data_IF_204495094729
#
_entry.id   IF_204495094729
#
_cell.length_a   1.000
_cell.length_b   1.000
_cell.length_c   1.000
_cell.angle_alpha   90.00
_cell.angle_beta   90.00
_cell.angle_gamma   90.00
#
_symmetry.space_group_name_H-M   'P 1'
#
loop_
_entity.id
_entity.type
_entity.pdbx_description
1 polymer ?
#
# COMPACT_ATOMS: atom_id res chain seq x y z
N UNK A 1 -42.40 8.15 12.25
CA UNK A 1 -40.93 9.21 12.91
C UNK A 1 -40.21 8.28 13.93
N UNK A 2 -40.20 7.27 14.74
CA UNK A 2 -39.35 7.03 16.00
C UNK A 2 -38.85 5.47 14.87
N UNK A 3 -38.76 4.92 14.07
CA UNK A 3 -38.00 4.21 13.25
C UNK A 3 -36.86 5.20 12.74
N UNK A 4 -37.63 6.23 11.87
CA UNK A 4 -36.27 7.37 11.15
C UNK A 4 -35.37 7.58 12.09
N UNK A 5 -35.68 8.57 13.57
CA UNK A 5 -35.08 8.30 14.59
C UNK A 5 -33.63 7.27 15.05
N UNK A 6 -34.38 6.18 15.16
CA UNK A 6 -33.64 5.13 15.78
C UNK A 6 -32.49 4.36 14.36
N UNK A 7 -33.01 4.73 12.49
CA UNK A 7 -31.85 4.37 12.17
C UNK A 7 -30.89 5.24 11.72
N UNK A 8 -30.96 6.85 11.75
CA UNK A 8 -30.40 8.24 12.58
C UNK A 8 -29.61 7.82 13.04
N UNK A 9 -29.59 7.18 14.72
CA UNK A 9 -29.19 6.90 15.85
C UNK A 9 -27.84 5.93 14.95
N UNK A 10 -28.26 5.04 14.39
CA UNK A 10 -27.36 3.97 14.10
C UNK A 10 -26.47 3.94 13.08
N UNK A 11 -27.00 5.08 12.31
CA UNK A 11 -26.34 5.16 11.16
C UNK A 11 -25.00 6.67 11.93
N UNK A 12 -25.23 7.18 12.74
CA UNK A 12 -24.92 8.33 13.21
C UNK A 12 -23.37 7.75 13.95
N UNK A 13 -24.36 6.57 14.71
CA UNK A 13 -22.83 5.57 15.62
C UNK A 13 -22.09 4.95 14.50
N UNK A 14 -22.60 4.27 13.62
CA UNK A 14 -22.04 3.82 12.83
C UNK A 14 -20.55 4.38 12.09
N UNK A 15 -21.39 5.80 11.92
CA UNK A 15 -20.60 7.44 11.47
C UNK A 15 -19.35 7.42 12.02
N UNK A 16 -19.82 7.69 13.27
CA UNK A 16 -18.83 7.72 14.56
C UNK A 16 -17.70 6.89 14.67
N UNK A 17 -17.87 5.74 14.75
CA UNK A 17 -17.11 4.49 14.64
C UNK A 17 -15.88 4.35 13.39
N UNK A 18 -16.49 5.03 12.24
CA UNK A 18 -15.80 5.16 11.11
C UNK A 18 -15.12 6.27 10.68
N UNK A 19 -15.68 7.09 10.85
CA UNK A 19 -14.93 8.57 10.63
C UNK A 19 -13.81 8.39 12.27
N UNK A 20 -12.53 8.59 11.69
CA UNK A 20 -11.13 9.16 12.61
C UNK A 20 -10.73 10.49 12.11
N UNK A 21 -11.14 11.58 12.91
CA UNK A 21 -10.41 12.56 12.64
C UNK A 21 -8.75 12.95 12.73
N UNK A 22 -7.89 13.59 12.06
CA UNK A 22 -6.74 13.92 11.92
C UNK A 22 -6.94 15.42 11.37
N UNK A 23 -5.81 16.08 12.18
CA UNK A 23 -5.20 17.30 11.32
C UNK A 23 -4.85 17.06 10.26
N UNK A 24 -4.66 17.68 9.09
CA UNK A 24 -3.64 17.68 8.20
C UNK A 24 -2.93 19.37 7.70
N UNK A 25 -1.86 19.09 7.26
CA UNK A 25 -1.33 20.24 6.96
C UNK A 25 -2.07 20.78 5.33
N UNK A 26 -2.09 21.34 5.19
CA UNK A 26 -2.85 22.31 3.95
C UNK A 26 -2.90 21.99 2.34
N UNK A 27 -1.11 21.60 2.76
CA UNK A 27 -0.30 21.47 1.51
C UNK A 27 0.63 20.44 2.14
N UNK A 28 0.73 19.20 1.54
CA UNK A 28 1.65 18.27 2.10
C UNK A 28 2.72 17.75 1.52
N UNK A 29 3.70 18.59 2.09
CA UNK A 29 5.07 18.71 1.53
C UNK A 29 6.03 17.20 1.17
N UNK A 30 5.34 16.08 1.63
CA UNK A 30 5.63 15.10 1.48
C UNK A 30 5.78 14.49 -0.08
N UNK A 31 6.46 13.26 -0.37
CA UNK A 31 6.56 12.96 -1.77
C UNK A 31 5.65 11.42 -1.59
N UNK A 32 4.74 11.41 -2.89
CA UNK A 32 3.68 10.57 -2.79
C UNK A 32 4.37 9.53 -3.96
N UNK A 33 4.08 8.45 -2.92
CA UNK A 33 4.85 7.45 -3.83
C UNK A 33 3.69 6.41 -4.63
N UNK A 34 3.79 5.70 -5.40
CA UNK A 34 2.76 4.76 -5.97
C UNK A 34 3.46 3.07 -6.15
N UNK A 35 2.63 2.62 -5.74
CA UNK A 35 3.27 0.79 -6.30
C UNK A 35 2.67 0.68 -7.50
N UNK A 36 3.44 0.08 -7.98
CA UNK A 36 3.08 -0.51 -9.97
C UNK A 36 3.68 -1.92 -9.60
N UNK A 37 2.49 -2.87 -9.98
CA UNK A 37 3.19 -4.37 -10.08
C UNK A 37 2.31 -4.86 -11.17
N UNK A 38 2.39 -6.64 -11.33
CA UNK A 38 1.94 -7.18 -12.13
C UNK A 38 2.60 -6.58 -13.69
N UNK A 39 4.17 -6.02 -13.54
CA UNK A 39 4.92 -5.87 -14.59
C UNK A 39 5.64 -7.11 -15.30
N UNK A 40 5.96 -7.09 -16.27
CA UNK A 40 7.00 -8.11 -17.04
C UNK A 40 8.58 -7.92 -15.70
N UNK A 41 8.35 -9.59 -15.31
CA UNK A 41 9.60 -9.62 -14.29
C UNK A 41 11.39 -9.33 -15.44
N UNK A 42 11.95 -9.19 -14.56
CA UNK A 42 13.61 -8.93 -15.12
C UNK A 42 13.84 -7.93 -16.00
N UNK A 43 12.89 -7.09 -15.81
CA UNK A 43 12.94 -5.91 -17.34
C UNK A 43 14.30 -5.05 -16.48
N UNK A 44 15.15 -4.13 -17.35
CA UNK A 44 16.24 -3.33 -17.12
C UNK A 44 14.94 -2.23 -16.44
N UNK A 45 15.73 -0.82 -16.00
CA UNK A 45 14.92 -0.31 -15.57
C UNK A 45 14.15 0.92 -16.70
N UNK A 46 15.14 1.14 -17.81
CA UNK A 46 14.84 1.63 -18.73
C UNK A 46 13.63 1.39 -19.48
N UNK A 47 13.87 -0.68 -19.41
CA UNK A 47 12.58 -0.86 -20.30
C UNK A 47 11.19 -0.43 -19.21
N UNK A 48 10.99 -0.24 -17.30
CA UNK A 48 10.34 -0.44 -16.80
C UNK A 48 9.87 1.27 -17.02
N UNK A 49 11.05 2.10 -17.21
CA UNK A 49 10.31 3.34 -17.63
C UNK A 49 9.53 3.70 -19.05
N UNK A 50 9.84 3.19 -20.05
CA UNK A 50 9.50 3.17 -20.95
C UNK A 50 7.76 2.34 -21.13
N UNK A 51 7.56 1.45 -20.49
CA UNK A 51 6.22 0.89 -19.95
C UNK A 51 5.53 2.33 -19.16
N UNK A 52 5.98 2.46 -18.25
CA UNK A 52 5.23 3.95 -17.37
C UNK A 52 5.16 4.84 -17.89
N UNK A 53 5.71 5.41 -19.41
CA UNK A 53 5.47 6.49 -20.09
C UNK A 53 4.58 6.30 -20.99
N UNK A 54 4.73 5.11 -21.71
CA UNK A 54 3.22 4.80 -22.69
C UNK A 54 1.87 4.46 -21.45
N UNK A 55 2.03 4.12 -20.62
CA UNK A 55 0.80 3.77 -20.16
C UNK A 55 0.09 4.78 -19.31
N UNK A 56 1.07 5.85 -18.66
CA UNK A 56 0.75 7.33 -18.25
C UNK A 56 0.65 8.42 -19.70
N UNK A 57 0.71 7.86 -20.51
CA UNK A 57 0.47 8.74 -22.10
C UNK A 57 1.24 10.30 -21.61
N UNK A 58 2.77 9.87 -21.49
CA UNK A 58 3.31 10.87 -21.27
C UNK A 58 4.64 11.16 -21.73
N UNK A 59 5.08 12.25 -22.99
CA UNK A 59 6.23 12.59 -23.44
C UNK A 59 7.51 12.81 -22.66
N UNK A 60 7.04 12.92 -21.41
CA UNK A 60 8.24 13.49 -20.44
C UNK A 60 8.35 12.81 -19.35
N UNK A 61 8.87 12.52 -17.96
CA UNK A 61 8.83 11.57 -16.80
C UNK A 61 7.88 12.89 -15.84
N UNK A 62 6.13 12.05 -15.32
CA UNK A 62 5.39 13.23 -14.62
C UNK A 62 5.65 12.39 -12.90
N UNK A 63 7.12 11.73 -12.97
CA UNK A 63 7.10 11.26 -11.41
C UNK A 63 9.01 11.66 -11.50
N UNK A 64 9.07 12.13 -10.35
CA UNK A 64 10.14 12.45 -9.61
C UNK A 64 11.52 11.34 -9.05
N UNK A 65 11.08 10.10 -9.32
CA UNK A 65 12.00 9.24 -9.21
C UNK A 65 11.00 7.37 -9.55
N UNK A 66 12.25 6.30 -10.19
CA UNK A 66 11.61 5.33 -10.07
C UNK A 66 12.60 4.71 -9.05
N UNK A 67 12.23 3.59 -8.14
CA UNK A 67 12.81 2.64 -7.03
C UNK A 67 11.92 2.89 -5.34
N UNK A 68 12.16 1.86 -5.10
CA UNK A 68 13.29 0.51 -5.78
C UNK A 68 12.40 -0.40 -6.43
N UNK A 69 13.16 -1.13 -7.41
CA UNK A 69 12.56 -1.81 -8.32
C UNK A 69 12.68 -3.87 -7.73
N UNK A 70 11.40 -4.40 -8.20
CA UNK A 70 11.62 -5.62 -7.43
C UNK A 70 11.52 -6.46 -8.63
N UNK A 71 12.90 -6.59 -9.74
CA UNK A 71 12.71 -7.49 -10.99
C UNK A 71 12.35 -8.60 -10.79
N UNK A 72 12.03 -9.38 -9.97
CA UNK A 72 11.74 -10.69 -9.53
C UNK A 72 10.08 -10.94 -9.46
N UNK A 73 9.70 -10.00 -8.93
CA UNK A 73 8.59 -9.22 -8.54
C UNK A 73 7.33 -8.99 -9.69
N UNK A 74 8.34 -8.22 -10.55
CA UNK A 74 7.53 -7.15 -11.70
C UNK A 74 7.02 -6.30 -11.17
N UNK A 75 7.25 -5.30 -10.24
CA UNK A 75 7.12 -4.65 -9.52
C UNK A 75 7.56 -3.36 -9.24
N UNK A 76 7.57 -2.26 -9.10
CA UNK A 76 8.17 -0.62 -8.85
C UNK A 76 7.46 0.07 -7.88
N UNK A 77 8.14 1.20 -6.90
CA UNK A 77 7.77 2.12 -6.94
C UNK A 77 7.90 3.63 -7.90
N UNK A 78 6.75 4.28 -7.82
CA UNK A 78 7.15 5.60 -8.67
C UNK A 78 6.83 7.23 -7.54
N UNK A 79 7.44 7.59 -7.54
CA UNK A 79 7.65 8.92 -6.30
C UNK A 79 6.79 10.15 -7.51
N UNK A 80 6.10 10.99 -6.54
CA UNK A 80 5.84 12.36 -7.47
C UNK A 80 5.96 13.31 -6.12
N UNK A 81 6.26 14.86 -6.59
CA UNK A 81 6.63 15.79 -5.76
C UNK A 81 5.23 16.44 -5.61
N UNK A 82 3.91 15.67 -6.20
CA UNK A 82 2.70 16.79 -5.95
C UNK A 82 1.58 15.51 -6.02
N UNK A 83 0.65 15.52 -5.20
CA UNK A 83 -0.68 15.14 -4.99
C UNK A 83 -1.21 14.70 -5.98
N UNK A 84 -1.60 15.92 -6.88
CA UNK A 84 -2.24 16.33 -8.01
C UNK A 84 -1.38 15.21 -9.29
N UNK A 85 -0.29 15.25 -9.61
CA UNK A 85 0.90 13.98 -10.22
C UNK A 85 0.29 13.02 -9.88
N UNK A 86 0.20 12.48 -8.77
CA UNK A 86 0.35 10.74 -8.60
C UNK A 86 -0.81 10.38 -8.18
N UNK A 87 -2.44 11.49 -8.03
CA UNK A 87 -3.40 10.89 -8.36
C UNK A 87 -3.88 10.73 -9.75
N UNK A 88 -3.33 11.83 -10.84
CA UNK A 88 -3.46 11.39 -11.91
C UNK A 88 -2.98 10.24 -12.62
N UNK A 89 -1.75 10.12 -12.17
CA UNK A 89 -1.40 8.93 -12.52
C UNK A 89 -1.65 7.63 -11.92
N UNK A 90 -2.10 7.52 -10.49
CA UNK A 90 -3.23 6.43 -10.30
C UNK A 90 -4.44 6.25 -11.04
N UNK A 91 -4.94 7.41 -11.54
CA UNK A 91 -6.29 7.09 -11.98
C UNK A 91 -6.07 6.67 -13.55
N UNK A 92 -5.22 6.72 -14.50
CA UNK A 92 -4.39 6.32 -15.45
C UNK A 92 -4.44 5.11 -15.29
N UNK A 93 -3.37 4.63 -14.23
CA UNK A 93 -2.58 3.08 -13.94
C UNK A 93 -3.41 2.08 -13.36
N UNK A 94 -4.49 2.71 -12.95
CA UNK A 94 -5.47 1.78 -11.51
C UNK A 94 -6.29 0.81 -12.74
N UNK A 95 -6.68 1.02 -14.09
CA UNK A 95 -7.31 0.54 -15.06
C UNK A 95 -6.83 -0.12 -15.54
N UNK A 96 -5.23 0.02 -15.67
CA UNK A 96 -4.66 0.06 -17.30
C UNK A 96 -4.30 -2.02 -17.41
N UNK A 97 -4.12 -2.33 -18.54
CA UNK A 97 -3.62 -3.54 -18.24
C UNK A 97 -2.38 -3.87 -19.30
N UNK A 98 -1.42 -4.43 -19.02
CA UNK A 98 -0.55 -5.10 -19.75
C UNK A 98 -0.69 -6.33 -19.87
N UNK A 99 -0.21 -6.71 -21.20
CA UNK A 99 0.27 -8.07 -21.44
C UNK A 99 -0.87 -9.19 -20.78
N UNK A 100 -1.91 -8.55 -20.76
CA UNK A 100 -3.50 -9.57 -20.77
C UNK A 100 -3.46 -9.28 -18.94
N UNK A 101 -2.21 -8.57 -18.05
CA UNK A 101 -2.42 -8.32 -16.63
C UNK A 101 -3.07 -7.13 -16.14
N UNK A 102 -4.06 -7.42 -15.61
CA UNK A 102 -4.46 -5.87 -14.94
C UNK A 102 -3.35 -5.47 -13.86
N UNK A 103 -2.84 -3.79 -13.89
CA UNK A 103 -1.72 -3.59 -12.68
C UNK A 103 -2.49 -3.52 -11.49
N UNK A 104 -1.61 -3.83 -10.78
CA UNK A 104 -1.90 -3.73 -9.16
C UNK A 104 -1.20 -2.46 -9.10
N UNK A 105 -1.63 -0.84 -8.95
CA UNK A 105 -1.72 0.17 -8.61
C UNK A 105 -1.84 0.22 -7.03
N UNK A 106 -0.93 1.11 -6.14
CA UNK A 106 -1.67 1.51 -4.55
C UNK A 106 -0.23 2.92 -4.63
N UNK A 107 -1.38 3.61 -3.70
CA UNK A 107 -0.93 4.61 -3.01
C UNK A 107 -0.10 4.13 -1.80
N UNK A 108 0.61 4.44 -1.60
CA UNK A 108 1.58 3.76 -0.59
C UNK A 108 1.84 5.12 0.35
N UNK A 109 1.42 5.01 1.68
CA UNK A 109 1.50 6.06 2.77
C UNK A 109 2.87 5.88 3.19
N UNK A 110 3.72 7.83 3.84
CA UNK A 110 5.18 7.33 3.52
C UNK A 110 4.81 7.43 5.08
N UNK A 111 5.04 7.09 6.07
CA UNK A 111 5.37 6.98 7.70
C UNK A 111 6.79 7.74 8.13
N UNK A 112 6.46 8.72 8.13
CA UNK A 112 7.64 9.53 9.12
C UNK A 112 8.12 9.36 10.52
N UNK A 113 9.43 8.56 10.87
CA UNK A 113 9.92 8.51 12.19
C UNK A 113 9.80 9.31 12.86
N UNK A 114 10.17 10.56 12.76
CA UNK A 114 9.62 11.58 13.77
C UNK A 114 8.30 12.12 13.89
N UNK A 115 7.38 11.46 13.71
CA UNK A 115 6.05 11.51 14.06
C UNK A 115 5.54 10.46 15.00
N UNK A 116 6.50 9.64 15.07
CA UNK A 116 6.22 8.40 16.17
C UNK A 116 7.03 8.40 17.68
N UNK A 117 6.23 8.06 18.92
CA UNK A 117 6.90 7.66 19.68
C UNK A 117 8.05 7.41 20.18
N UNK A 118 9.00 7.64 20.49
CA UNK A 118 10.67 7.44 20.67
C UNK A 118 10.49 5.95 21.27
N UNK A 119 9.48 5.35 21.87
CA UNK A 119 9.55 4.34 22.44
C UNK A 119 8.62 3.51 21.69
N UNK A 120 7.56 3.59 20.71
CA UNK A 120 7.15 2.99 19.95
C UNK A 120 7.44 1.99 19.02
N UNK A 121 7.10 0.67 19.09
CA UNK A 121 7.33 -0.38 18.06
C UNK A 121 6.42 -1.10 17.04
N UNK A 122 6.05 -0.14 16.30
CA UNK A 122 4.59 -0.11 15.45
C UNK A 122 4.88 -1.62 15.14
N UNK A 123 3.71 -2.26 14.37
CA UNK A 123 3.54 -3.44 13.97
C UNK A 123 2.42 -3.62 12.88
N UNK A 124 3.42 -4.45 11.80
CA UNK A 124 3.18 -4.30 10.46
C UNK A 124 2.43 -5.48 10.57
N UNK A 125 1.22 -5.48 10.26
CA UNK A 125 0.15 -6.56 9.90
C UNK A 125 0.37 -7.10 8.00
N UNK A 126 0.55 -7.97 8.22
CA UNK A 126 0.86 -9.03 6.64
C UNK A 126 -0.38 -10.22 6.51
N UNK A 127 -1.58 -10.03 6.35
CA UNK A 127 -2.71 -10.86 5.96
C UNK A 127 -2.55 -11.51 4.87
N UNK A 128 -2.24 -12.80 4.45
CA UNK A 128 -3.28 -13.46 3.04
C UNK A 128 -4.54 -13.94 3.24
N UNK A 129 -5.18 -13.75 2.78
CA UNK A 129 -6.67 -13.55 2.55
C UNK A 129 -7.15 -14.82 1.84
N UNK A 130 -6.34 -15.55 1.70
CA UNK A 130 -6.61 -16.57 0.68
C UNK A 130 -6.01 -18.09 1.41
N UNK A 131 -5.47 -17.75 2.68
CA UNK A 131 -4.78 -18.71 3.42
C UNK A 131 -5.83 -19.78 4.26
N UNK A 132 -5.70 -20.75 4.74
CA UNK A 132 -6.57 -21.53 5.69
C UNK A 132 -7.91 -21.60 5.48
N UNK A 133 -8.69 -21.08 6.33
CA UNK A 133 -10.10 -21.47 6.25
C UNK A 133 -10.55 -19.57 5.54
N UNK A 134 -9.85 -19.01 5.13
CA UNK A 134 -10.70 -17.87 4.08
C UNK A 134 -10.92 -16.61 5.21
N UNK A 135 -10.51 -16.91 6.45
CA UNK A 135 -10.93 -15.74 7.45
C UNK A 135 -10.16 -14.41 7.53
N UNK A 136 -9.30 -14.67 6.49
CA UNK A 136 -8.67 -13.29 6.00
C UNK A 136 -9.16 -11.69 6.33
N UNK A 137 -9.69 -11.79 5.34
CA UNK A 137 -10.90 -11.20 5.40
C UNK A 137 -11.74 -10.11 6.77
N UNK A 138 -11.54 -11.10 7.71
CA UNK A 138 -12.54 -10.76 9.03
C UNK A 138 -11.43 -9.79 9.98
N UNK A 139 -9.82 -10.67 9.66
CA UNK A 139 -8.98 -10.34 10.47
C UNK A 139 -8.34 -9.01 10.10
N UNK A 140 -8.48 -8.42 8.54
CA UNK A 140 -8.08 -7.16 8.53
C UNK A 140 -9.25 -6.56 8.58
N UNK A 141 -10.13 -6.94 8.59
CA UNK A 141 -11.21 -5.83 9.18
C UNK A 141 -11.47 -6.12 10.87
N UNK A 142 -11.08 -6.64 11.94
CA UNK A 142 -10.25 -6.69 13.22
C UNK A 142 -9.40 -5.96 13.23
N UNK A 143 -8.09 -5.96 12.61
CA UNK A 143 -6.93 -5.11 12.76
C UNK A 143 -6.78 -3.83 12.52
N UNK A 144 -7.76 -3.42 11.20
CA UNK A 144 -7.78 -2.22 11.13
C UNK A 144 -8.67 -1.28 12.15
N UNK A 145 -9.56 -2.01 13.06
CA UNK A 145 -10.14 -1.67 13.88
C UNK A 145 -9.17 -1.11 15.27
N UNK A 146 -8.58 -2.24 15.35
CA UNK A 146 -7.08 -1.82 16.47
C UNK A 146 -6.36 -1.17 16.27
N UNK A 147 -5.78 -1.05 14.84
CA UNK A 147 -4.58 -0.54 15.03
C UNK A 147 -4.89 0.55 13.52
N UNK A 148 -3.56 1.36 13.26
CA UNK A 148 -4.32 2.86 12.07
C UNK A 148 -4.08 1.41 10.93
N UNK A 149 -5.46 1.46 9.47
CA UNK A 149 -5.30 0.75 8.93
C UNK A 149 -3.98 0.45 7.49
N UNK A 150 -3.41 1.47 8.10
CA UNK A 150 -1.85 1.65 7.08
C UNK A 150 -0.77 0.92 7.53
N UNK A 151 -1.57 0.45 8.55
CA UNK A 151 -0.35 -1.02 8.82
C UNK A 151 -0.75 -2.08 8.76
N UNK A 152 -1.49 -2.61 7.52
CA UNK A 152 -3.02 -3.75 8.06
C UNK A 152 -2.90 -3.78 6.49
N UNK A 153 -2.12 -4.39 5.78
CA UNK A 153 -1.90 -5.19 4.41
C UNK A 153 -2.54 -6.63 3.80
N UNK A 154 -3.13 -6.26 2.69
CA UNK A 154 -3.55 -7.63 1.89
C UNK A 154 -2.47 -8.08 1.31
N UNK A 155 -1.59 -9.31 1.80
CA UNK A 155 -0.73 -9.43 0.52
C UNK A 155 -1.06 -9.67 -0.80
N UNK A 156 -2.15 -10.26 -0.77
CA UNK A 156 -2.69 -10.88 -2.39
C UNK A 156 -2.67 -9.54 -3.33
N UNK A 157 -2.85 -8.39 -2.68
CA UNK A 157 -3.08 -6.99 -2.99
C UNK A 157 -1.42 -6.26 -3.10
N UNK A 158 -0.80 -6.49 -4.00
CA UNK A 158 0.45 -6.58 -3.86
C UNK A 158 1.67 -6.69 -3.48
N UNK A 159 1.51 -7.73 -2.75
CA UNK A 159 3.02 -9.09 -1.83
C UNK A 159 3.37 -7.77 -0.88
N UNK A 160 4.10 -8.94 -0.08
CA UNK A 160 4.32 -8.54 1.86
C UNK A 160 5.30 -6.88 1.42
N UNK A 161 5.69 -7.01 -0.27
CA UNK A 161 7.02 -5.79 -0.16
C UNK A 161 5.78 -4.60 -0.64
N UNK A 162 4.74 -4.03 -0.24
CA UNK A 162 4.16 -3.21 -0.16
C UNK A 162 4.53 -2.58 1.38
N UNK A 163 3.91 -3.25 1.83
CA UNK A 163 4.05 -3.30 3.43
C UNK A 163 5.73 -2.99 4.29
N UNK A 164 6.39 -3.94 3.64
CA UNK A 164 7.75 -3.56 3.97
C UNK A 164 8.49 -2.53 3.54
N UNK A 165 8.12 -1.81 2.19
CA UNK A 165 8.69 0.08 1.93
C UNK A 165 7.51 0.79 2.71
N UNK A 166 6.17 0.29 2.68
CA UNK A 166 6.07 1.05 4.30
C UNK A 166 6.59 1.76 5.19
N UNK A 167 7.36 0.54 5.62
CA UNK A 167 7.55 0.58 6.89
C UNK A 167 9.23 0.66 6.91
N UNK A 168 10.07 0.79 5.99
CA UNK A 168 11.20 1.01 5.35
C UNK A 168 12.30 1.98 6.12
N UNK A 169 11.77 3.64 6.88
CA UNK A 169 12.17 4.03 7.51
C UNK A 169 11.74 3.89 8.81
N UNK A 170 11.31 2.78 9.22
CA UNK A 170 11.08 2.75 10.60
C UNK A 170 12.21 1.71 11.09
N UNK A 171 13.02 2.68 12.43
CA UNK A 171 14.07 1.43 12.67
C UNK A 171 13.99 0.59 13.42
N UNK A 172 12.59 0.20 14.16
CA UNK A 172 12.62 -0.45 15.04
C UNK A 172 10.97 -0.69 15.10
N UNK A 173 10.39 -2.09 14.18
CA UNK A 173 9.19 -2.65 13.90
C UNK A 173 8.89 -4.02 14.21
N UNK A 174 7.72 -4.13 14.58
CA UNK A 174 7.18 -6.29 15.00
C UNK A 174 6.88 -6.25 13.25
N UNK A 175 6.61 -7.53 13.25
CA UNK A 175 5.88 -7.95 11.67
C UNK A 175 4.74 -9.18 12.17
N UNK A 176 3.99 -9.04 11.89
CA UNK A 176 2.70 -10.45 12.40
C UNK A 176 2.20 -10.81 10.75
N UNK A 177 2.65 -11.79 10.28
CA UNK A 177 2.50 -12.64 8.82
C UNK A 177 1.31 -13.26 9.78
N UNK A 178 0.61 -13.28 9.03
CA UNK A 178 -1.21 -14.45 9.21
C UNK A 178 -1.23 -15.13 7.50
N UNK A 179 -0.99 -16.31 7.86
CA UNK A 179 -1.03 -17.25 7.07
C UNK A 179 -0.45 -18.70 7.26
N UNK A 180 -0.60 -19.87 6.19
CA UNK A 180 -0.33 -21.08 6.64
C UNK A 180 1.74 -20.76 5.75
N UNK A 181 2.47 -21.33 5.86
CA UNK A 181 3.52 -21.53 6.14
C UNK A 181 4.41 -21.50 4.70
N UNK A 182 3.53 -21.48 3.49
CA UNK A 182 4.12 -21.03 2.48
C UNK A 182 3.74 -19.25 2.24
N UNK A 183 3.15 -19.00 3.10
CA UNK A 183 2.55 -17.36 3.09
C UNK A 183 4.10 -17.06 4.79
N UNK A 184 4.50 -17.56 5.17
CA UNK A 184 5.74 -17.32 6.37
C UNK A 184 6.48 -17.11 5.40
N UNK A 185 6.79 -18.42 4.60
CA UNK A 185 8.17 -18.48 3.68
C UNK A 185 8.52 -17.31 2.43
N UNK A 186 7.20 -16.90 1.83
CA UNK A 186 7.19 -15.78 1.17
C UNK A 186 7.11 -14.53 1.67
N UNK A 187 7.14 -13.64 2.83
CA UNK A 187 7.11 -13.27 3.57
C UNK A 187 8.39 -12.87 4.23
N UNK A 188 9.31 -13.78 4.42
CA UNK A 188 10.67 -14.02 4.91
C UNK A 188 11.17 -13.78 3.30
N UNK A 189 11.34 -14.09 2.16
CA UNK A 189 11.99 -14.06 0.97
C UNK A 189 11.55 -12.54 0.77
N UNK A 190 10.89 -11.89 0.75
CA UNK A 190 10.39 -10.34 0.53
C UNK A 190 11.43 -9.72 2.30
N UNK A 191 11.76 -10.23 2.91
CA UNK A 191 12.05 -9.37 3.88
C UNK A 191 13.41 -9.34 3.63
N UNK A 192 14.40 -10.36 3.21
CA UNK A 192 15.77 -10.62 3.02
C UNK A 192 15.64 -9.63 1.39
N UNK A 193 14.75 -9.27 0.88
CA UNK A 193 14.87 -8.20 -0.29
C UNK A 193 14.98 -6.65 0.08
N UNK A 194 14.00 -6.62 1.20
CA UNK A 194 13.32 -5.08 1.45
C UNK A 194 14.75 -4.43 2.66
N UNK A 195 16.10 -5.52 2.91
CA UNK A 195 16.82 -5.03 3.50
C UNK A 195 18.17 -5.49 2.78
N UNK A 196 17.80 -4.89 1.31
CA UNK A 196 19.45 -4.61 0.18
C UNK A 196 19.09 -3.51 -0.16
#
# INVERSE_FOLDING_TARGET
>A
MLQLVRNLRKDSLRRYHVVRFYIQEKEDPHDHAVFVGNLPLSLAQRQYERILLRLLGAKEKPFTAIGPIYFEYGSLVITFNTAKAATAAVQRLQNAVYEEKKLIVLCLPNVQPHMLYPECEPLLVLVNVKSGGCQGGELIKAFRRLLNPFQVFDVVKGGPLVGLYVFRNIPKYKILACGGDGTIGWVLQCLDIAKQ
#
